data_IF_134349587505
#
_entry.id   IF_134349587505
#
_cell.length_a   1.000
_cell.length_b   1.000
_cell.length_c   1.000
_cell.angle_alpha   90.00
_cell.angle_beta   90.00
_cell.angle_gamma   90.00
#
_symmetry.space_group_name_H-M   'P 1'
#
loop_
_entity.id
_entity.type
_entity.pdbx_description
1 polymer ?
#
# COMPACT_ATOMS: atom_id res chain seq x y z
N UNK A 1 -15.66 -7.75 5.76
CA UNK A 1 -14.47 -7.64 4.68
C UNK A 1 -13.07 -7.58 5.65
N UNK A 2 -12.22 -8.43 5.32
CA UNK A 2 -10.83 -8.15 5.92
C UNK A 2 -10.46 -7.21 5.73
N UNK A 3 -9.26 -6.35 6.90
CA UNK A 3 -8.46 -5.42 6.80
C UNK A 3 -7.55 -5.59 7.22
N UNK A 4 -6.13 -4.82 6.66
CA UNK A 4 -4.69 -4.73 6.83
C UNK A 4 -4.34 -3.62 7.00
N UNK A 5 -2.97 -3.59 6.82
CA UNK A 5 -1.87 -2.29 6.79
C UNK A 5 -2.44 -1.86 5.40
N UNK A 6 -2.21 -0.59 5.04
CA UNK A 6 -2.29 0.44 3.89
C UNK A 6 -0.65 0.48 3.45
N UNK A 7 -0.45 -0.19 2.52
CA UNK A 7 0.99 -0.13 1.77
C UNK A 7 1.03 0.96 1.40
N UNK A 8 0.72 1.80 0.19
CA UNK A 8 1.13 3.13 0.32
C UNK A 8 1.20 4.33 1.21
N UNK A 9 0.65 4.00 2.11
CA UNK A 9 0.53 5.19 3.90
C UNK A 9 1.73 4.65 4.19
N UNK A 10 1.96 3.27 4.39
CA UNK A 10 3.22 2.60 5.30
C UNK A 10 4.56 3.32 4.52
N UNK A 11 4.65 3.55 3.18
CA UNK A 11 5.58 4.40 3.03
C UNK A 11 5.36 5.82 3.11
N UNK A 12 4.47 6.59 2.59
CA UNK A 12 4.23 8.13 2.47
C UNK A 12 4.56 8.26 4.40
N UNK A 13 3.77 7.38 5.06
CA UNK A 13 4.15 7.88 6.79
C UNK A 13 5.22 7.80 7.43
N UNK A 14 6.24 6.98 6.42
CA UNK A 14 7.33 6.79 6.78
C UNK A 14 8.85 7.56 6.36
N UNK A 15 7.86 8.11 4.76
CA UNK A 15 9.15 8.76 4.54
C UNK A 15 9.01 10.14 4.29
N UNK A 16 7.62 11.03 4.74
CA UNK A 16 6.81 11.61 4.69
C UNK A 16 6.10 12.60 5.58
N UNK A 17 6.25 12.06 6.93
CA UNK A 17 5.83 12.16 7.80
C UNK A 17 6.48 11.67 9.04
N UNK A 18 6.99 10.31 9.52
CA UNK A 18 7.46 9.80 10.91
C UNK A 18 9.48 10.50 10.52
N UNK A 19 9.74 9.55 9.09
CA UNK A 19 11.36 10.49 9.01
C UNK A 19 11.47 11.65 9.25
N UNK A 20 11.04 12.46 8.18
CA UNK A 20 10.89 14.31 8.61
C UNK A 20 10.65 14.15 10.20
N UNK A 21 10.24 14.00 10.36
CA UNK A 21 9.48 14.29 12.11
C UNK A 21 10.50 14.21 12.93
N UNK A 22 11.15 13.08 12.97
CA UNK A 22 12.69 12.82 13.72
C UNK A 22 13.71 13.41 13.22
N UNK A 23 14.09 13.97 11.98
CA UNK A 23 15.28 14.41 11.25
C UNK A 23 14.91 15.64 11.76
N UNK A 24 13.51 16.71 11.92
CA UNK A 24 13.51 17.84 12.66
C UNK A 24 13.72 18.09 13.78
N UNK A 25 13.42 16.69 14.63
CA UNK A 25 13.45 16.83 16.08
C UNK A 25 15.22 17.15 16.15
N UNK A 26 15.77 16.12 15.69
CA UNK A 26 17.29 15.67 15.96
C UNK A 26 18.08 16.82 15.49
N UNK A 27 17.29 17.94 14.32
CA UNK A 27 17.99 19.07 14.42
C UNK A 27 17.82 20.23 15.13
N UNK A 28 16.37 20.14 16.05
CA UNK A 28 16.14 20.96 16.96
C UNK A 28 17.04 20.69 18.22
N UNK A 29 18.15 19.64 18.68
CA UNK A 29 18.53 19.56 19.82
C UNK A 29 18.26 18.56 20.63
N UNK A 30 16.89 17.41 19.85
CA UNK A 30 16.48 16.47 20.65
C UNK A 30 17.62 15.24 20.95
N UNK A 31 18.17 14.75 21.71
CA UNK A 31 18.66 12.98 22.11
C UNK A 31 17.69 12.26 20.56
N UNK A 32 18.42 11.01 20.63
CA UNK A 32 17.83 10.22 19.63
C UNK A 32 16.73 9.27 20.08
N UNK A 33 16.60 9.05 21.41
CA UNK A 33 15.43 8.46 21.85
C UNK A 33 14.31 9.56 22.09
N UNK A 34 14.61 10.53 22.42
CA UNK A 34 13.50 11.49 21.89
C UNK A 34 13.03 12.22 20.88
N UNK A 35 13.60 12.07 20.08
CA UNK A 35 13.55 12.52 18.18
C UNK A 35 12.24 11.36 18.38
N UNK A 36 12.53 10.15 18.18
CA UNK A 36 12.09 8.89 18.24
C UNK A 36 10.62 9.21 18.89
N UNK A 37 11.19 8.81 19.93
CA UNK A 37 8.93 9.00 20.85
C UNK A 37 8.66 10.67 20.10
N UNK A 38 8.84 11.33 19.66
CA UNK A 38 8.31 12.79 19.18
C UNK A 38 7.79 12.44 17.86
N UNK A 39 8.94 11.31 16.80
CA UNK A 39 7.94 10.85 15.79
C UNK A 39 7.09 9.98 16.00
N UNK A 40 7.21 9.25 17.18
CA UNK A 40 6.24 8.13 16.96
C UNK A 40 4.86 8.97 17.26
N UNK A 41 4.75 9.68 18.43
CA UNK A 41 3.49 10.86 18.73
C UNK A 41 3.34 11.40 17.68
N UNK A 42 3.81 12.00 16.64
CA UNK A 42 3.07 12.81 15.52
C UNK A 42 2.51 12.04 14.43
N UNK A 43 3.56 10.50 14.36
CA UNK A 43 2.53 9.31 13.53
C UNK A 43 1.44 8.87 14.56
N UNK A 44 1.24 8.87 15.40
CA UNK A 44 0.12 8.16 16.21
C UNK A 44 -1.19 9.12 15.86
N UNK A 45 -0.99 10.65 16.19
CA UNK A 45 -1.53 11.38 15.93
C UNK A 45 -2.12 11.24 14.25
N UNK A 46 -1.20 11.75 13.84
CA UNK A 46 -1.48 11.58 12.09
C UNK A 46 -2.51 10.38 11.74
N UNK A 47 -2.70 9.21 12.31
CA UNK A 47 -3.19 8.25 12.01
C UNK A 47 -4.91 8.13 12.59
N UNK A 48 -4.76 8.88 14.29
CA UNK A 48 -5.66 9.32 14.75
C UNK A 48 -6.75 9.95 13.48
N UNK A 49 -5.93 11.07 13.09
CA UNK A 49 -6.81 12.13 12.04
C UNK A 49 -6.95 11.55 11.21
N UNK A 50 -6.63 10.78 10.48
CA UNK A 50 -6.96 9.80 9.38
C UNK A 50 -8.58 9.09 9.34
N UNK A 51 -8.24 8.17 10.49
CA UNK A 51 -9.27 7.39 10.90
C UNK A 51 -10.35 8.39 11.18
N UNK A 52 -10.35 9.57 11.60
CA UNK A 52 -11.80 9.94 11.94
C UNK A 52 -12.12 10.93 10.66
N UNK A 53 -10.96 11.19 9.45
CA UNK A 53 -11.38 11.79 8.25
C UNK A 53 -12.22 10.49 7.39
N UNK A 54 -11.58 9.21 7.91
CA UNK A 54 -12.25 8.32 7.22
C UNK A 54 -13.88 8.04 7.84
N UNK A 55 -14.07 8.21 9.23
CA UNK A 55 -14.89 8.19 9.32
C UNK A 55 -16.29 9.33 9.09
N UNK A 56 -15.86 10.08 8.85
CA UNK A 56 -16.49 11.55 8.31
C UNK A 56 -16.85 11.39 6.71
N UNK A 57 -15.91 10.25 6.25
CA UNK A 57 -16.33 10.22 4.77
C UNK A 57 -17.27 9.18 4.65
N UNK A 58 -17.18 8.08 5.26
CA UNK A 58 -18.08 7.02 5.40
C UNK A 58 -19.49 7.19 5.47
N UNK A 59 -20.55 8.14 5.32
CA UNK A 59 -21.51 8.61 4.81
C UNK A 59 -21.77 8.85 3.23
N UNK A 60 -20.92 9.57 3.24
CA UNK A 60 -20.30 9.55 1.17
C UNK A 60 -20.05 8.94 0.57
N UNK A 61 -19.36 8.04 1.23
CA UNK A 61 -18.76 6.49 0.38
C UNK A 61 -19.55 6.13 -0.32
N UNK A 62 -20.83 5.94 0.05
CA UNK A 62 -22.47 5.38 -0.86
C UNK A 62 -22.68 6.12 -2.05
N UNK A 63 -22.77 7.38 -1.86
CA UNK A 63 -22.75 8.33 -2.62
C UNK A 63 -21.97 8.38 -4.08
N UNK A 64 -20.36 8.26 -3.71
CA UNK A 64 -19.12 8.26 -4.22
C UNK A 64 -19.22 6.61 -5.06
N UNK A 65 -19.48 5.84 -4.52
CA UNK A 65 -19.70 4.09 -5.49
C UNK A 65 -20.70 3.82 -6.29
N UNK A 66 -21.41 4.49 -5.96
CA UNK A 66 -23.19 4.86 -6.76
C UNK A 66 -22.90 5.67 -8.36
N UNK A 67 -22.17 6.94 -8.08
CA UNK A 67 -21.85 7.62 -9.06
C UNK A 67 -20.37 7.85 -10.48
N UNK A 68 -19.68 6.89 -9.22
CA UNK A 68 -18.45 6.62 -10.05
C UNK A 68 -18.27 5.13 -10.98
N UNK A 69 -17.97 4.85 -12.41
CA UNK A 69 -18.31 3.76 -13.08
C UNK A 69 -17.28 3.12 -12.28
N UNK A 70 -17.82 1.68 -12.62
CA UNK A 70 -16.83 0.20 -12.23
C UNK A 70 -15.84 0.77 -12.76
N UNK A 71 -15.17 0.99 -14.05
CA UNK A 71 -13.84 1.04 -15.03
C UNK A 71 -13.00 1.64 -14.28
N UNK A 72 -13.32 2.93 -13.63
CA UNK A 72 -12.41 4.13 -13.09
C UNK A 72 -12.21 3.50 -11.96
N UNK A 73 -13.25 2.86 -10.88
CA UNK A 73 -12.58 2.25 -9.55
C UNK A 73 -11.44 1.12 -9.42
N UNK A 74 -11.96 0.31 -10.57
CA UNK A 74 -10.97 -0.96 -10.85
C UNK A 74 -10.01 -0.57 -11.70
N UNK A 75 -9.56 0.70 -12.30
CA UNK A 75 -9.09 1.15 -13.17
C UNK A 75 -7.99 1.83 -12.12
N UNK A 76 -7.99 2.50 -11.12
CA UNK A 76 -7.03 3.01 -10.27
C UNK A 76 -6.45 1.87 -9.21
N UNK A 77 -7.81 0.45 -9.11
CA UNK A 77 -6.98 -0.65 -8.55
C UNK A 77 -5.91 -1.16 -9.36
N UNK A 78 -5.93 -1.48 -10.65
CA UNK A 78 -5.37 -2.10 -11.53
C UNK A 78 -4.23 -1.41 -12.08
N UNK A 79 -4.33 -0.07 -12.33
CA UNK A 79 -3.13 0.98 -12.08
C UNK A 79 -2.03 0.90 -10.79
N UNK A 80 -2.51 0.61 -9.66
CA UNK A 80 -1.18 0.30 -8.54
C UNK A 80 -1.22 -1.02 -8.51
N UNK A 81 -1.82 -1.81 -8.66
CA UNK A 81 -1.63 -3.28 -8.42
C UNK A 81 -0.42 -3.71 -9.86
N UNK A 82 -0.34 -3.22 -10.82
CA UNK A 82 0.53 -3.22 -12.11
C UNK A 82 1.96 -2.58 -11.50
N UNK A 83 1.89 -1.59 -11.36
CA UNK A 83 2.84 -0.76 -11.41
C UNK A 83 3.68 -0.63 -10.38
N UNK A 84 3.10 -1.06 -9.17
CA UNK A 84 3.56 -0.72 -7.47
C UNK A 84 3.52 -1.91 -7.49
N UNK A 85 2.75 -2.95 -7.25
CA UNK A 85 2.43 -4.01 -6.22
C UNK A 85 3.17 -5.03 -6.58
N UNK A 86 3.16 -5.22 -8.08
CA UNK A 86 3.73 -6.20 -8.94
C UNK A 86 5.17 -5.73 -9.35
N UNK A 87 5.69 -4.41 -9.76
CA UNK A 87 6.35 -4.34 -9.82
C UNK A 87 7.70 -4.25 -9.48
N UNK A 88 7.42 -3.29 -8.19
CA UNK A 88 8.47 -3.09 -7.04
C UNK A 88 8.99 -4.46 -6.33
N UNK A 89 8.17 -5.38 -5.86
CA UNK A 89 9.04 -6.46 -5.75
C UNK A 89 9.78 -7.47 -6.71
N UNK A 90 9.60 -7.30 -7.77
CA UNK A 90 9.93 -8.02 -8.85
C UNK A 90 11.73 -7.35 -8.89
N UNK A 91 11.99 -6.32 -8.47
CA UNK A 91 13.12 -5.59 -8.47
C UNK A 91 14.34 -6.51 -7.16
N UNK A 92 13.71 -6.73 -5.97
CA UNK A 92 14.05 -7.32 -5.10
C UNK A 92 14.59 -8.49 -5.23
N UNK A 93 13.44 -9.44 -5.70
CA UNK A 93 13.59 -10.76 -6.22
C UNK A 93 14.58 -10.75 -7.72
N UNK A 94 15.24 -10.23 -8.38
CA UNK A 94 15.99 -10.37 -9.15
C UNK A 94 17.70 -9.68 -8.39
N UNK A 95 17.50 -9.56 -7.38
CA UNK A 95 18.55 -9.43 -6.45
C UNK A 95 19.25 -10.39 -5.85
N UNK A 96 18.49 -11.80 -5.83
CA UNK A 96 19.02 -12.97 -5.99
C UNK A 96 18.08 -13.77 -6.83
N UNK A 97 18.12 -14.08 -8.14
CA UNK A 97 17.53 -14.80 -9.26
C UNK A 97 17.01 -16.03 -8.61
N UNK A 98 18.22 -17.29 -8.34
CA UNK A 98 17.98 -18.40 -7.95
C UNK A 98 16.61 -18.30 -7.20
N UNK A 99 16.68 -17.52 -5.92
CA UNK A 99 15.61 -17.90 -4.71
C UNK A 99 13.96 -17.37 -5.31
N UNK A 100 14.56 -16.32 -5.47
CA UNK A 100 13.02 -14.98 -6.50
C UNK A 100 12.40 -15.88 -7.38
N UNK A 101 12.72 -16.16 -8.30
CA UNK A 101 12.50 -16.91 -9.88
C UNK A 101 12.09 -18.53 -9.51
N UNK A 102 12.58 -19.14 -9.04
CA UNK A 102 11.81 -20.39 -8.01
C UNK A 102 11.03 -20.49 -7.01
N UNK A 103 10.60 -19.14 -6.22
CA UNK A 103 9.81 -18.88 -5.46
C UNK A 103 8.36 -18.92 -6.22
N UNK A 104 9.01 -17.43 -7.43
CA UNK A 104 7.55 -16.75 -8.05
C UNK A 104 7.30 -18.42 -9.01
N UNK A 105 8.53 -19.16 -9.45
CA UNK A 105 7.41 -20.07 -10.42
C UNK A 105 6.67 -20.83 -9.93
N UNK A 106 7.11 -20.81 -8.91
CA UNK A 106 6.22 -21.96 -8.09
C UNK A 106 5.15 -21.41 -7.55
N UNK A 107 5.02 -20.15 -7.26
CA UNK A 107 3.61 -19.49 -6.67
C UNK A 107 2.81 -19.38 -7.89
N UNK A 108 3.14 -19.02 -9.10
CA UNK A 108 3.08 -18.78 -10.45
C UNK A 108 2.10 -20.29 -10.77
N UNK A 109 3.01 -21.22 -10.70
CA UNK A 109 2.29 -22.70 -10.95
C UNK A 109 1.33 -23.05 -10.41
N UNK A 110 1.29 -22.77 -8.38
CA UNK A 110 0.31 -23.69 -7.77
C UNK A 110 -0.27 -22.52 -7.87
N UNK A 111 -0.79 -20.79 -7.80
CA UNK A 111 -1.77 -20.22 -7.24
C UNK A 111 -2.37 -19.68 -8.75
N UNK A 112 -1.59 -19.07 -10.04
CA UNK A 112 -1.94 -18.73 -10.97
C UNK A 112 -2.55 -19.98 -11.80
N UNK A 113 -1.89 -21.14 -11.85
CA UNK A 113 -1.87 -22.40 -12.99
C UNK A 113 -2.41 -23.31 -11.98
N UNK A 114 -2.86 -23.37 -10.68
CA UNK A 114 -3.23 -23.95 -9.77
C UNK A 114 -3.07 -25.55 -10.61
N UNK A 115 -1.69 -25.10 -10.81
CA UNK A 115 -0.89 -27.11 -10.22
C UNK A 115 -0.50 -27.17 -8.90
N UNK A 116 -1.13 -28.24 -8.45
CA UNK A 116 -1.41 -29.08 -6.89
C UNK A 116 0.02 -28.89 -6.89
N UNK A 117 0.77 -28.88 -5.73
CA UNK A 117 1.98 -28.68 -4.96
C UNK A 117 1.99 -30.36 -4.22
N UNK A 118 3.34 -31.51 -4.71
CA UNK A 118 3.05 -32.52 -3.92
C UNK A 118 2.73 -32.56 -2.41
N UNK A 119 1.94 -33.29 -1.93
CA UNK A 119 1.76 -33.30 -0.79
C UNK A 119 0.71 -32.42 0.03
N UNK A 120 -0.13 -32.07 -1.09
CA UNK A 120 -0.97 -30.90 -0.75
C UNK A 120 -0.53 -29.28 0.28
N UNK A 121 0.38 -29.31 0.17
CA UNK A 121 1.08 -27.85 0.80
C UNK A 121 0.65 -26.63 0.33
N UNK A 122 0.63 -25.84 0.95
CA UNK A 122 -0.24 -24.50 0.27
C UNK A 122 1.17 -24.08 -0.46
N UNK A 123 0.53 -23.63 -1.51
CA UNK A 123 1.32 -22.88 -2.81
C UNK A 123 2.09 -21.89 -2.25
N UNK A 124 2.15 -21.28 -1.53
CA UNK A 124 2.74 -19.83 -0.81
C UNK A 124 3.90 -20.69 0.29
N UNK A 125 3.42 -21.33 0.78
CA UNK A 125 4.44 -22.22 1.78
C UNK A 125 5.50 -22.97 1.09
N UNK A 126 4.93 -23.60 -0.15
CA UNK A 126 6.56 -24.40 -0.98
C UNK A 126 6.78 -23.46 -1.45
N UNK A 127 6.72 -22.37 -2.06
CA UNK A 127 7.59 -21.20 -2.41
C UNK A 127 8.59 -21.32 -1.74
N UNK A 128 8.18 -20.88 -0.52
CA UNK A 128 8.84 -19.83 0.79
C UNK A 128 9.96 -21.22 1.19
N UNK A 129 9.42 -22.38 1.40
CA UNK A 129 10.13 -23.68 1.88
C UNK A 129 11.52 -23.83 0.57
N UNK A 130 10.82 -23.84 -0.51
CA UNK A 130 11.69 -24.42 -1.58
C UNK A 130 12.77 -23.38 -1.97
N UNK A 131 12.77 -21.72 -2.14
CA UNK A 131 13.24 -20.94 -2.17
C UNK A 131 14.21 -20.76 -1.14
N UNK A 132 13.70 -20.47 -0.27
CA UNK A 132 14.93 -20.03 1.32
C UNK A 132 15.57 -21.52 1.50
N UNK A 133 14.95 -22.24 0.99
CA UNK A 133 15.95 -23.74 1.33
C UNK A 133 17.16 -23.81 0.11
N UNK A 134 16.79 -23.34 -1.02
CA UNK A 134 17.65 -22.92 -2.30
C UNK A 134 18.84 -22.04 -1.24
N UNK A 135 18.12 -20.90 -1.10
CA UNK A 135 18.94 -19.53 -0.66
C UNK A 135 20.32 -20.20 0.71
N UNK A 136 19.57 -21.12 1.65
CA UNK A 136 20.40 -21.78 2.74
C UNK A 136 21.78 -22.62 1.68
N UNK A 137 21.18 -23.42 1.03
CA UNK A 137 21.91 -24.44 0.45
C UNK A 137 23.15 -23.86 -0.70
N UNK A 138 22.78 -22.82 -1.41
CA UNK A 138 23.83 -21.26 -2.06
C UNK A 138 24.46 -20.65 -1.50
N UNK A 139 24.30 -20.22 -0.30
CA UNK A 139 25.32 -19.53 0.74
C UNK A 139 26.03 -20.67 1.41
N UNK A 140 25.66 -21.82 1.85
CA UNK A 140 26.54 -22.82 2.17
C UNK A 140 27.55 -23.23 1.64
N UNK A 141 26.98 -23.30 0.72
CA UNK A 141 28.11 -24.02 -0.76
C UNK A 141 28.87 -22.59 -1.73
N UNK A 142 29.00 -21.61 -0.83
CA UNK A 142 29.40 -20.20 -1.60
C UNK A 142 28.95 -19.58 -2.85
N UNK A 143 28.23 -20.11 -3.54
CA UNK A 143 27.77 -19.68 -4.67
C UNK A 143 26.73 -18.29 -4.15
N UNK A 144 26.02 -17.77 -3.18
CA UNK A 144 25.59 -16.59 -3.17
C UNK A 144 26.66 -16.34 -1.48
N UNK A 145 26.30 -14.68 -1.40
CA UNK A 145 26.86 -13.66 -0.40
C UNK A 145 26.07 -14.75 1.32
N UNK A 146 26.86 -14.21 1.77
CA UNK A 146 25.79 -14.63 3.28
C UNK A 146 24.46 -13.61 2.93
N UNK A 147 23.65 -13.72 3.44
CA UNK A 147 22.54 -12.67 3.69
C UNK A 147 22.74 -11.89 4.72
N UNK A 148 23.08 -10.59 4.67
CA UNK A 148 22.84 -9.69 5.27
C UNK A 148 21.79 -9.58 6.23
N UNK A 149 22.04 -8.88 7.74
CA UNK A 149 20.90 -8.80 8.40
C UNK A 149 19.89 -8.15 7.91
N UNK A 150 18.49 -8.29 8.05
CA UNK A 150 18.03 -7.23 7.38
C UNK A 150 17.32 -5.86 8.64
N UNK A 151 17.65 -6.84 10.09
CA UNK A 151 17.99 -5.68 11.19
C UNK A 151 18.79 -5.21 11.24
N UNK A 152 18.35 -3.45 11.70
CA UNK A 152 20.43 -2.69 11.59
C UNK A 152 20.12 -3.32 13.68
N UNK A 153 19.45 -3.84 13.96
CA UNK A 153 19.31 -4.45 15.40
C UNK A 153 19.18 -6.13 15.92
N UNK A 154 19.96 -6.26 17.22
CA UNK A 154 19.89 -7.77 17.23
C UNK A 154 18.35 -8.25 17.72
N UNK A 155 17.79 -8.81 17.12
CA UNK A 155 16.31 -9.15 17.18
C UNK A 155 16.00 -10.00 18.13
N UNK A 156 16.61 -10.66 18.98
CA UNK A 156 16.83 -11.20 20.33
C UNK A 156 15.99 -10.00 21.21
N UNK A 157 16.73 -8.47 21.22
CA UNK A 157 16.11 -7.44 21.80
C UNK A 157 15.09 -6.94 21.71
N UNK A 158 13.96 -7.17 20.07
CA UNK A 158 12.68 -6.51 20.35
C UNK A 158 11.58 -7.52 21.11
N UNK A 159 12.38 -8.79 21.74
CA UNK A 159 11.23 -9.77 22.40
C UNK A 159 10.43 -8.81 24.03
N UNK A 160 9.56 -9.39 23.95
CA UNK A 160 8.36 -8.49 24.81
C UNK A 160 8.59 -7.03 25.05
N UNK A 161 8.19 -6.57 23.79
CA UNK A 161 8.51 -4.94 24.32
C UNK A 161 7.06 -4.24 24.84
N UNK A 162 7.79 -3.52 25.83
CA UNK A 162 6.86 -2.85 26.75
C UNK A 162 6.41 -1.28 26.64
N UNK A 163 7.32 -0.95 25.86
CA UNK A 163 7.35 0.49 25.23
C UNK A 163 6.22 1.12 24.70
N UNK A 164 5.06 0.49 23.60
CA UNK A 164 4.11 0.99 23.81
C UNK A 164 3.02 1.28 24.37
N UNK A 165 3.23 0.54 26.05
CA UNK A 165 2.58 0.69 27.37
C UNK A 165 2.24 2.10 27.11
N UNK A 166 3.54 3.05 27.37
CA UNK A 166 3.52 4.54 27.18
C UNK A 166 2.89 5.09 26.44
N UNK A 167 1.62 4.67 25.58
CA UNK A 167 0.30 5.42 24.71
C UNK A 167 -0.60 5.70 25.96
N UNK A 168 -0.39 5.19 26.68
CA UNK A 168 -1.83 5.12 28.04
C UNK A 168 -1.73 6.33 29.02
N UNK A 169 0.07 7.08 28.98
CA UNK A 169 0.66 8.17 29.79
C UNK A 169 -0.02 9.19 29.42
N UNK A 170 -0.70 9.30 27.68
CA UNK A 170 -1.49 10.44 26.90
C UNK A 170 -0.41 11.68 26.50
N UNK A 171 0.98 11.25 26.77
CA UNK A 171 1.75 12.63 26.33
C UNK A 171 1.53 12.64 24.52
N UNK A 172 1.42 11.70 24.00
CA UNK A 172 1.26 11.73 22.29
C UNK A 172 0.52 13.02 22.33
N UNK A 173 -0.63 13.10 23.00
CA UNK A 173 -1.63 14.48 23.19
C UNK A 173 -1.09 15.98 22.99
N UNK A 174 0.25 15.83 23.08
CA UNK A 174 1.22 17.10 23.10
C UNK A 174 1.71 17.37 22.09
N UNK A 175 2.32 16.39 21.22
CA UNK A 175 2.67 16.07 19.17
C UNK A 175 0.80 16.71 17.96
N UNK A 176 0.33 17.13 18.86
CA UNK A 176 -0.81 17.55 17.78
C UNK A 176 -0.57 18.39 16.98
N UNK A 177 0.10 19.78 17.85
CA UNK A 177 0.10 21.20 17.05
C UNK A 177 1.44 21.02 16.16
N UNK A 178 2.45 19.96 16.42
CA UNK A 178 3.13 19.62 15.56
C UNK A 178 3.17 18.53 14.47
N UNK A 179 1.94 17.46 14.41
CA UNK A 179 1.27 17.10 13.83
C UNK A 179 0.30 17.21 12.51
N UNK A 180 -0.21 19.32 12.63
CA UNK A 180 -1.07 19.92 11.75
C UNK A 180 -0.30 20.15 10.33
N UNK A 181 1.26 20.23 10.53
CA UNK A 181 1.78 20.87 9.31
C UNK A 181 1.98 19.13 8.39
N UNK A 182 1.74 17.91 8.83
CA UNK A 182 1.63 16.66 8.25
C UNK A 182 0.36 16.10 7.77
N UNK A 183 -0.70 17.07 8.26
CA UNK A 183 -1.81 16.35 7.29
C UNK A 183 -2.09 17.11 6.21
N UNK A 184 -1.86 17.69 5.40
CA UNK A 184 -1.92 18.27 3.89
C UNK A 184 -1.33 16.39 3.44
N UNK A 185 -0.64 16.06 3.77
CA UNK A 185 -0.16 14.63 3.34
C UNK A 185 -0.78 13.33 3.78
N UNK A 186 -1.20 13.42 5.32
CA UNK A 186 -2.24 12.46 6.07
C UNK A 186 -3.35 12.54 5.16
N UNK A 187 -4.06 13.51 5.01
CA UNK A 187 -5.44 13.35 4.65
C UNK A 187 -5.27 12.97 3.53
N UNK A 188 -4.85 12.94 1.95
CA UNK A 188 -4.43 12.59 0.66
C UNK A 188 -4.63 10.76 1.34
N UNK A 189 -3.26 10.61 1.56
CA UNK A 189 -3.62 8.80 1.71
C UNK A 189 -5.16 8.44 2.52
N UNK A 190 -5.38 9.02 3.40
CA UNK A 190 -6.56 8.40 4.38
C UNK A 190 -8.18 8.70 3.40
N UNK A 191 -7.64 9.24 2.24
CA UNK A 191 -9.02 9.99 1.30
C UNK A 191 -8.89 8.51 -0.16
N UNK A 192 -7.06 8.54 -0.23
CA UNK A 192 -6.62 7.19 -1.07
C UNK A 192 -7.01 5.58 -0.45
N UNK A 193 -7.38 5.27 0.82
CA UNK A 193 -7.97 4.77 1.01
C UNK A 193 -9.36 4.55 1.44
N UNK A 194 -9.88 5.68 1.68
CA UNK A 194 -11.59 5.44 1.88
C UNK A 194 -12.13 5.37 -0.07
N UNK A 195 -11.00 5.40 -1.16
CA UNK A 195 -11.44 5.22 -2.24
C UNK A 195 -11.24 3.50 -2.61
N UNK A 196 -10.36 3.19 -2.19
CA UNK A 196 -9.64 1.56 -1.91
C UNK A 196 -10.55 1.23 -1.38
N UNK A 197 -11.68 1.41 -0.35
CA UNK A 197 -12.15 0.65 0.10
C UNK A 197 -13.52 0.41 -0.45
N UNK A 198 -14.01 1.49 -0.98
CA UNK A 198 -14.71 1.62 -2.27
C UNK A 198 -14.29 0.89 -2.99
N UNK A 199 -13.50 0.41 -4.03
CA UNK A 199 -13.34 -0.30 -5.20
C UNK A 199 -12.61 -1.61 -4.54
N UNK A 200 -12.36 -1.82 -3.40
CA UNK A 200 -12.69 -3.36 -2.60
C UNK A 200 -13.87 -3.67 -2.05
N UNK A 201 -14.74 -2.99 -1.71
CA UNK A 201 -16.47 -3.27 -1.78
C UNK A 201 -17.06 -4.09 -3.04
N UNK A 202 -16.45 -3.16 -3.98
CA UNK A 202 -16.82 -3.37 -5.60
C UNK A 202 -16.25 -4.53 -6.37
N UNK A 203 -15.04 -4.66 -5.85
CA UNK A 203 -14.24 -6.04 -5.97
C UNK A 203 -15.05 -7.33 -5.44
N UNK A 204 -14.98 -7.53 -4.16
CA UNK A 204 -15.97 -8.12 -3.75
C UNK A 204 -17.43 -9.04 -3.78
N UNK A 205 -18.42 -7.49 -4.28
CA UNK A 205 -19.84 -7.26 -5.09
C UNK A 205 -19.36 -8.39 -6.21
N UNK A 206 -18.04 -8.21 -7.07
CA UNK A 206 -17.77 -9.12 -8.47
C UNK A 206 -17.24 -10.61 -7.85
N UNK A 207 -17.33 -11.04 -6.86
CA UNK A 207 -17.36 -12.23 -6.33
C UNK A 207 -18.39 -12.47 -5.66
N UNK A 208 -18.86 -12.03 -5.47
CA UNK A 208 -20.67 -12.45 -5.20
C UNK A 208 -21.02 -11.78 -3.79
N UNK A 209 -20.08 -11.47 -2.97
CA UNK A 209 -20.21 -10.72 -1.73
C UNK A 209 -20.67 -9.72 -1.80
N UNK A 210 -21.75 -9.03 -1.68
CA UNK A 210 -21.93 -7.90 -1.22
C UNK A 210 -21.89 -7.30 0.27
N UNK A 211 -21.20 -6.44 0.21
CA UNK A 211 -20.93 -5.50 1.59
C UNK A 211 -21.20 -4.22 1.78
N UNK A 212 -21.85 -3.13 2.46
CA UNK A 212 -22.21 -2.19 3.03
C UNK A 212 -21.29 -1.07 2.72
N UNK A 213 -20.82 -0.49 1.54
CA UNK A 213 -19.61 0.43 1.42
C UNK A 213 -19.42 1.04 2.57
N UNK A 214 -20.47 1.80 3.18
CA UNK A 214 -20.43 2.83 4.18
C UNK A 214 -20.14 2.46 5.92
N UNK A 215 -20.83 0.97 5.95
CA UNK A 215 -20.12 0.24 6.71
C UNK A 215 -18.62 -0.24 6.84
N UNK A 216 -18.35 -0.49 5.69
CA UNK A 216 -16.68 -1.31 5.68
C UNK A 216 -15.91 0.12 5.79
N UNK A 217 -15.70 0.96 5.13
CA UNK A 217 -15.12 2.32 5.25
C UNK A 217 -15.22 3.22 6.69
N UNK A 218 -17.03 3.09 7.43
CA UNK A 218 -16.91 2.87 9.27
C UNK A 218 -15.73 2.34 9.98
N UNK A 219 -15.93 0.72 9.36
CA UNK A 219 -15.36 -0.46 10.24
C UNK A 219 -13.77 0.07 9.95
N UNK A 220 -13.21 0.49 9.28
CA UNK A 220 -11.57 0.67 8.38
C UNK A 220 -10.98 1.88 9.06
N UNK A 221 -12.27 3.10 9.50
CA UNK A 221 -11.90 4.20 10.36
C UNK A 221 -11.92 3.77 11.22
N UNK A 222 -12.84 3.30 12.20
CA UNK A 222 -12.50 3.08 14.10
C UNK A 222 -11.44 2.01 13.82
N UNK A 223 -11.02 1.34 12.83
CA UNK A 223 -9.85 0.30 13.19
C UNK A 223 -8.79 1.20 13.22
N UNK A 224 -8.81 2.12 11.82
CA UNK A 224 -7.57 3.17 12.31
C UNK A 224 -7.14 4.02 13.49
N UNK A 225 -8.43 4.03 14.00
CA UNK A 225 -8.57 5.19 15.28
C UNK A 225 -8.21 4.13 16.35
N UNK A 226 -8.45 3.05 16.52
CA UNK A 226 -8.04 2.31 17.90
C UNK A 226 -6.99 2.01 17.39
N UNK A 227 -6.24 2.01 16.36
CA UNK A 227 -4.53 1.19 16.09
C UNK A 227 -3.99 2.54 16.64
N UNK A 228 -4.00 4.19 16.33
CA UNK A 228 -3.43 4.82 17.09
C UNK A 228 -3.36 5.23 18.10
N UNK A 229 -4.83 5.51 18.53
CA UNK A 229 -4.82 4.92 20.50
C UNK A 229 -3.94 3.79 20.98
N UNK A 230 -3.44 2.86 20.15
CA UNK A 230 -2.70 1.98 20.75
C UNK A 230 -0.95 1.96 20.19
N UNK A 231 -1.04 3.21 19.71
CA UNK A 231 0.79 3.22 19.50
C UNK A 231 0.95 2.98 18.14
N UNK A 232 -0.19 2.55 17.02
CA UNK A 232 0.02 2.28 15.55
C UNK A 232 0.18 3.74 14.87
N UNK A 233 1.22 3.64 14.05
CA UNK A 233 1.66 4.48 13.44
C UNK A 233 1.61 4.58 11.44
N UNK A 234 0.57 3.41 11.10
CA UNK A 234 -0.01 2.85 9.86
C UNK A 234 -1.44 3.14 9.88
N UNK A 235 -2.05 3.07 8.95
CA UNK A 235 -3.27 3.14 8.82
C UNK A 235 -4.29 1.86 8.60
N UNK A 236 -5.01 1.82 8.97
CA UNK A 236 -6.05 0.39 8.38
C UNK A 236 -6.61 0.39 6.75
N UNK A 237 -6.56 -0.33 6.32
CA UNK A 237 -7.46 -0.83 4.79
C UNK A 237 -8.05 -1.90 4.43
N UNK A 238 -9.06 -1.90 3.89
CA UNK A 238 -9.55 -3.54 3.53
C UNK A 238 -8.88 -4.40 2.52
N UNK A 239 -8.74 -5.21 2.93
CA UNK A 239 -7.50 -6.18 1.67
C UNK A 239 -8.09 -6.10 0.57
N UNK A 240 -7.06 -5.34 -0.72
CA UNK A 240 -7.78 -5.89 -2.11
C UNK A 240 -7.33 -7.19 -2.19
N UNK A 241 -7.76 -7.99 -3.46
CA UNK A 241 -8.35 -9.51 -3.23
C UNK A 241 -9.08 -10.53 -3.03
N UNK A 242 -10.11 -10.15 -1.92
CA UNK A 242 -11.20 -10.54 -1.53
C UNK A 242 -11.62 -11.92 -2.53
N UNK A 243 -11.85 -11.17 -3.94
CA UNK A 243 -12.05 -12.47 -5.04
C UNK A 243 -11.11 -14.11 -4.78
N UNK A 244 -9.75 -13.02 -4.49
CA UNK A 244 -8.74 -14.60 -4.43
C UNK A 244 -8.54 -15.38 -3.05
N UNK A 245 -8.80 -14.57 -2.01
CA UNK A 245 -9.16 -15.02 -0.61
C UNK A 245 -10.04 -16.15 -0.52
N UNK A 246 -10.88 -15.83 -1.23
CA UNK A 246 -12.35 -16.61 -1.30
C UNK A 246 -12.66 -17.46 -2.15
N UNK A 247 -11.64 -17.51 -3.77
CA UNK A 247 -11.67 -19.09 -4.29
C UNK A 247 -10.44 -19.81 -3.39
N UNK A 248 -9.78 -19.23 -2.60
CA UNK A 248 -8.86 -20.30 -1.63
C UNK A 248 -9.63 -20.65 -0.67
N UNK A 249 -11.07 -20.46 -0.24
CA UNK A 249 -11.87 -20.82 0.79
C UNK A 249 -11.00 -20.05 1.99
N UNK A 250 -10.80 -18.94 1.73
CA UNK A 250 -10.59 -17.52 3.00
C UNK A 250 -12.40 -17.79 3.27
N UNK A 251 -11.92 -17.85 4.79
CA UNK A 251 -13.57 -16.89 5.64
C UNK A 251 -13.28 -16.25 7.08
N UNK A 252 -14.36 -16.11 7.33
CA UNK A 252 -13.91 -15.36 8.45
C UNK A 252 -13.05 -15.72 9.98
N UNK A 253 -12.73 -17.25 10.21
CA UNK A 253 -12.39 -17.55 11.06
C UNK A 253 -10.85 -17.27 10.14
N UNK A 254 -10.56 -17.72 9.41
CA UNK A 254 -9.48 -17.13 8.18
C UNK A 254 -8.78 -15.70 9.05
N UNK A 255 -9.58 -14.60 8.87
CA UNK A 255 -9.44 -13.58 9.01
C UNK A 255 -9.20 -13.36 10.54
N UNK A 256 -9.57 -13.86 11.78
CA UNK A 256 -9.45 -14.14 12.99
C UNK A 256 -8.07 -14.65 13.27
N UNK A 257 -7.95 -15.88 12.63
CA UNK A 257 -6.84 -16.64 12.69
C UNK A 257 -5.46 -15.63 12.67
N UNK A 258 -5.41 -15.08 11.38
CA UNK A 258 -4.28 -14.18 10.93
C UNK A 258 -4.01 -12.96 11.51
N UNK A 259 -5.65 -12.44 12.38
CA UNK A 259 -5.58 -11.15 13.05
C UNK A 259 -4.81 -11.86 14.64
N UNK A 260 -5.15 -12.78 15.03
CA UNK A 260 -4.57 -13.56 16.24
C UNK A 260 -3.13 -13.79 16.12
N UNK A 261 -3.18 -14.67 14.89
CA UNK A 261 -1.16 -14.97 14.87
C UNK A 261 -0.62 -13.87 15.09
N UNK A 262 -1.07 -12.33 14.05
CA UNK A 262 -0.52 -11.18 13.82
C UNK A 262 -0.39 -10.82 14.91
N UNK A 263 -1.49 -10.36 15.73
CA UNK A 263 -1.59 -9.64 16.94
C UNK A 263 -0.54 -10.22 18.48
N UNK A 264 -0.18 -11.07 18.49
CA UNK A 264 0.39 -12.61 19.40
C UNK A 264 2.06 -12.04 18.91
N UNK A 265 2.37 -12.21 17.66
CA UNK A 265 3.72 -11.80 16.99
C UNK A 265 4.25 -10.81 16.89
N UNK A 266 3.37 -9.28 17.47
CA UNK A 266 3.38 -8.09 17.59
C UNK A 266 3.53 -8.06 18.99
N UNK A 267 3.42 -8.77 20.07
CA UNK A 267 2.69 -8.53 21.89
C UNK A 267 4.09 -9.51 22.33
N UNK A 268 4.41 -9.96 21.31
CA UNK A 268 5.66 -11.21 21.88
C UNK A 268 6.86 -10.52 21.25
N UNK A 269 7.14 -9.62 20.39
CA UNK A 269 7.96 -8.56 19.45
C UNK A 269 8.60 -9.98 18.82
N UNK A 270 8.04 -11.15 18.71
CA UNK A 270 8.67 -12.14 17.31
C UNK A 270 8.43 -12.41 15.80
N UNK A 271 8.36 -11.03 15.26
CA UNK A 271 8.20 -10.24 13.84
C UNK A 271 9.90 -9.92 13.60
N UNK A 272 10.27 -9.21 14.77
CA UNK A 272 11.67 -9.18 14.42
C UNK A 272 12.89 -10.30 14.18
N UNK A 273 12.49 -11.44 14.81
CA UNK A 273 12.90 -12.80 14.99
C UNK A 273 12.69 -13.30 13.64
N UNK A 274 11.18 -13.31 12.77
CA UNK A 274 10.69 -13.64 11.72
C UNK A 274 10.88 -12.98 10.56
N UNK A 275 11.12 -11.66 10.67
CA UNK A 275 11.87 -11.11 9.44
C UNK A 275 13.17 -11.41 9.77
N UNK A 276 13.97 -11.44 10.36
CA UNK A 276 15.49 -12.00 10.13
C UNK A 276 15.84 -13.17 9.47
N UNK A 277 14.53 -14.14 10.16
CA UNK A 277 14.99 -15.58 9.15
C UNK A 277 14.02 -15.85 7.46
N UNK A 278 13.38 -15.13 7.28
CA UNK A 278 12.75 -15.05 6.20
C UNK A 278 13.75 -14.74 5.11
N UNK A 279 13.89 -15.21 3.90
CA UNK A 279 14.56 -14.83 2.69
C UNK A 279 13.21 -13.81 2.25
N UNK A 280 14.14 -12.19 2.60
CA UNK A 280 13.19 -11.40 1.22
C UNK A 280 12.74 -11.64 -0.09
N UNK A 281 13.89 -12.20 -0.98
CA UNK A 281 13.34 -12.89 -2.28
C UNK A 281 12.17 -13.83 -2.43
N UNK A 282 12.46 -14.69 -1.14
CA UNK A 282 11.42 -16.00 -1.07
C UNK A 282 9.62 -15.97 -1.01
N UNK A 283 9.98 -14.49 -0.05
CA UNK A 283 8.88 -14.05 0.47
C UNK A 283 8.17 -13.02 -0.35
N UNK A 284 8.82 -12.09 -1.22
CA UNK A 284 8.08 -10.96 -2.12
C UNK A 284 7.40 -11.15 -3.25
N UNK A 285 7.90 -12.55 -3.95
CA UNK A 285 6.90 -13.16 -5.29
C UNK A 285 5.34 -13.12 -4.81
N UNK A 286 4.77 -13.78 -3.62
CA UNK A 286 3.55 -13.18 -3.29
C UNK A 286 2.55 -11.75 -3.40
N UNK A 287 3.61 -10.92 -3.02
CA UNK A 287 2.78 -9.57 -4.05
C UNK A 287 2.85 -9.31 -5.21
N UNK A 288 4.02 -10.21 -6.01
CA UNK A 288 3.88 -10.39 -7.45
C UNK A 288 2.52 -10.81 -8.52
N UNK A 289 2.09 -11.90 -7.72
CA UNK A 289 1.09 -12.57 -7.71
C UNK A 289 -0.38 -12.21 -7.26
N UNK A 290 -0.11 -11.18 -6.20
CA UNK A 290 -1.39 -10.53 -5.49
C UNK A 290 -1.57 -9.81 -6.78
N UNK A 291 -0.42 -8.90 -7.14
CA UNK A 291 -0.72 -7.77 -8.05
C UNK A 291 -1.41 -8.15 -9.43
N UNK A 292 -0.32 -9.25 -10.22
CA UNK A 292 -1.04 -9.89 -11.26
C UNK A 292 -3.01 -10.20 -10.88
N UNK A 293 -3.01 -10.92 -10.12
CA UNK A 293 -4.56 -11.53 -9.57
C UNK A 293 -5.16 -10.30 -9.19
N UNK A 294 -5.14 -9.21 -8.74
CA UNK A 294 -5.87 -7.64 -9.02
C UNK A 294 -5.91 -7.12 -10.42
N UNK A 295 -5.08 -6.83 -11.27
CA UNK A 295 -4.76 -6.00 -12.49
C UNK A 295 -5.71 -7.29 -12.78
N UNK A 296 -5.63 -8.83 -13.38
CA UNK A 296 -6.37 -9.88 -14.10
C UNK A 296 -8.01 -9.52 -13.70
N UNK A 297 -8.44 -9.52 -12.34
CA UNK A 297 -9.72 -8.84 -12.15
C UNK A 297 -10.37 -7.90 -12.73
N UNK A 298 -9.54 -6.91 -12.03
CA UNK A 298 -9.88 -5.22 -12.64
C UNK A 298 -10.65 -5.00 -14.01
N UNK A 299 -9.95 -6.20 -15.06
CA UNK A 299 -10.26 -6.23 -16.69
C UNK A 299 -11.15 -7.25 -16.52
N UNK A 300 -11.25 -8.15 -16.15
CA UNK A 300 -12.60 -9.41 -16.19
C UNK A 300 -13.74 -8.97 -15.60
N UNK A 301 -14.04 -7.86 -14.48
CA UNK A 301 -14.81 -7.54 -13.89
C UNK A 301 -15.46 -5.99 -14.35
N UNK A 302 -15.02 -5.74 -15.57
CA UNK A 302 -14.99 -4.22 -16.38
C UNK A 302 -16.00 -4.92 -17.74
N UNK A 303 -16.77 -4.51 -18.29
CA UNK A 303 -16.95 -4.25 -19.73
C UNK A 303 -15.78 -4.18 -20.46
N UNK A 304 -15.43 -5.13 -21.91
CA UNK A 304 -14.64 -5.08 -22.68
C UNK A 304 -14.28 -3.76 -23.34
N UNK A 305 -15.50 -2.91 -23.50
CA UNK A 305 -15.40 -1.39 -24.55
C UNK A 305 -14.51 -0.69 -23.38
N UNK A 306 -14.86 -0.85 -21.69
CA UNK A 306 -14.15 -0.02 -21.51
C UNK A 306 -12.83 -0.10 -20.94
N UNK A 307 -12.06 -1.53 -21.44
CA UNK A 307 -10.99 -1.98 -21.30
C UNK A 307 -9.68 -0.45 -21.54
N UNK A 308 -10.06 0.33 -22.65
CA UNK A 308 -9.22 1.46 -22.87
C UNK A 308 -8.86 2.31 -21.34
N UNK A 309 -10.22 2.88 -20.41
CA UNK A 309 -10.35 3.26 -19.68
C UNK A 309 -9.81 2.62 -18.55
N UNK A 310 -9.38 1.41 -18.29
CA UNK A 310 -8.82 0.59 -17.49
C UNK A 310 -6.98 0.97 -17.56
N UNK A 311 -7.04 0.29 -18.79
CA UNK A 311 -5.12 1.32 -19.44
C UNK A 311 -4.94 2.65 -19.59
N UNK A 312 -5.20 3.50 -19.51
CA UNK A 312 -5.18 4.74 -19.22
C UNK A 312 -4.91 4.99 -17.96
N UNK A 313 -5.62 4.76 -17.01
CA UNK A 313 -5.21 4.59 -15.61
C UNK A 313 -4.08 4.45 -14.81
N UNK A 314 -3.28 3.19 -15.47
CA UNK A 314 -1.82 2.93 -15.52
C UNK A 314 -0.99 4.23 -15.60
N UNK A 315 -1.54 5.12 -16.28
CA UNK A 315 0.04 6.30 -16.82
C UNK A 315 0.56 6.83 -15.76
N UNK A 316 -0.70 7.56 -14.85
CA UNK A 316 0.10 8.12 -13.99
C UNK A 316 0.23 7.20 -12.83
N UNK A 317 0.17 5.96 -12.40
CA UNK A 317 0.51 5.35 -11.65
C UNK A 317 2.42 4.77 -11.94
N UNK A 318 2.55 4.51 -13.12
CA UNK A 318 3.81 4.51 -14.15
C UNK A 318 4.22 5.44 -14.23
N UNK A 319 4.06 6.58 -13.67
CA UNK A 319 4.65 8.08 -13.83
C UNK A 319 5.25 7.95 -11.88
N UNK A 320 4.34 7.86 -11.09
CA UNK A 320 4.83 7.39 -9.78
C UNK A 320 5.75 6.54 -9.76
N UNK A 321 5.85 5.56 -10.16
CA UNK A 321 6.93 4.59 -10.22
C UNK A 321 8.15 4.72 -10.85
N UNK A 322 8.15 6.04 -11.47
CA UNK A 322 9.85 6.45 -12.40
C UNK A 322 10.06 7.12 -11.27
N UNK A 323 9.08 8.01 -10.64
CA UNK A 323 9.62 8.95 -9.57
C UNK A 323 9.90 8.43 -8.69
N UNK A 324 9.89 7.68 -8.13
CA UNK A 324 10.15 6.90 -6.67
C UNK A 324 11.32 6.34 -7.20
N UNK A 325 11.99 5.93 -8.31
CA UNK A 325 13.76 5.53 -8.35
C UNK A 325 14.20 6.93 -8.75
N UNK A 326 14.06 8.09 -9.61
CA UNK A 326 14.35 9.26 -9.54
C UNK A 326 14.71 10.23 -8.16
N UNK A 327 13.76 10.15 -7.38
CA UNK A 327 13.91 10.66 -6.01
C UNK A 327 14.94 9.99 -5.12
N UNK A 328 15.19 8.32 -5.55
CA UNK A 328 16.48 8.11 -4.83
C UNK A 328 17.62 8.31 -5.40
N UNK A 329 17.66 8.55 -6.97
CA UNK A 329 18.92 8.98 -7.39
C UNK A 329 19.16 10.08 -7.18
N UNK A 330 18.10 11.40 -7.14
CA UNK A 330 18.44 12.72 -6.41
C UNK A 330 18.89 12.61 -5.18
N UNK A 331 18.22 11.54 -3.90
CA UNK A 331 18.70 11.82 -2.76
C UNK A 331 19.96 10.82 -2.77
N UNK A 332 20.23 10.22 -3.61
CA UNK A 332 22.19 9.67 -3.78
C UNK A 332 23.22 11.09 -4.67
N UNK A 333 22.13 12.00 -4.79
CA UNK A 333 23.25 13.50 -5.14
C UNK A 333 23.36 13.33 -6.85
N UNK A 334 22.28 12.34 -7.65
CA UNK A 334 22.34 12.84 -8.92
C UNK A 334 22.12 14.45 -9.71
N UNK A 335 22.60 14.91 -10.47
CA UNK A 335 22.65 16.10 -11.05
C UNK A 335 22.24 16.18 -12.29
N UNK A 336 20.53 16.34 -12.53
CA UNK A 336 20.26 15.85 -14.13
C UNK A 336 20.29 17.26 -14.92
N UNK A 337 20.75 17.31 -16.12
CA UNK A 337 21.15 17.53 -17.10
C UNK A 337 19.72 18.85 -17.12
N UNK A 338 19.32 20.07 -17.70
CA UNK A 338 18.46 20.92 -17.69
C UNK A 338 17.29 20.35 -18.70
N UNK A 339 17.36 19.65 -19.82
CA UNK A 339 16.73 18.96 -20.26
C UNK A 339 16.13 17.81 -19.40
N UNK A 340 16.65 16.77 -18.80
CA UNK A 340 16.52 16.00 -18.00
C UNK A 340 15.33 16.50 -16.80
N UNK A 341 15.52 17.26 -16.17
CA UNK A 341 15.32 18.43 -15.76
C UNK A 341 13.38 19.12 -15.51
N UNK A 342 13.10 19.12 -16.87
CA UNK A 342 12.01 19.65 -17.53
C UNK A 342 11.31 18.11 -17.58
N UNK A 343 11.82 16.75 -18.13
CA UNK A 343 11.16 15.72 -18.33
C UNK A 343 10.84 15.31 -17.18
N UNK A 344 11.69 15.39 -15.97
CA UNK A 344 11.50 14.78 -13.93
C UNK A 344 10.13 16.16 -13.95
N UNK A 345 10.07 17.34 -14.65
CA UNK A 345 9.03 18.09 -13.49
C UNK A 345 7.99 17.55 -14.28
N UNK A 346 7.94 17.07 -15.60
CA UNK A 346 6.51 16.69 -16.23
C UNK A 346 5.87 15.28 -15.10
N UNK A 347 6.47 14.54 -15.34
CA UNK A 347 6.68 13.16 -15.06
C UNK A 347 6.39 13.54 -13.31
N UNK A 348 6.91 14.48 -12.41
CA UNK A 348 6.41 14.79 -11.31
C UNK A 348 4.63 15.03 -11.72
N UNK A 349 4.62 16.01 -12.24
CA UNK A 349 3.07 16.83 -12.68
C UNK A 349 2.06 15.48 -12.97
N UNK A 350 2.35 14.62 -13.88
CA UNK A 350 1.53 13.05 -13.64
C UNK A 350 1.43 12.54 -12.81
N UNK A 351 2.82 12.51 -11.63
CA UNK A 351 3.08 11.38 -10.73
C UNK A 351 2.05 11.91 -9.08
N UNK A 352 2.05 13.25 -9.61
CA UNK A 352 1.74 14.22 -8.29
C UNK A 352 -0.26 13.74 -8.22
N UNK A 353 -0.55 13.03 -6.73
CA UNK A 353 -1.86 12.76 -7.04
C UNK A 353 -2.07 11.65 -8.19
N UNK A 354 -1.74 10.84 -8.19
CA UNK A 354 -1.82 9.58 -9.21
C UNK A 354 -3.24 8.49 -9.05
N UNK A 355 -3.47 8.05 -7.65
CA UNK A 355 -4.69 7.17 -7.59
C UNK A 355 -5.60 8.52 -8.06
N UNK A 356 -5.91 9.58 -7.48
CA UNK A 356 -6.98 10.21 -7.77
C UNK A 356 -7.36 10.53 -9.70
N UNK A 357 -5.87 10.91 -9.97
CA UNK A 357 -5.57 10.73 -11.45
C UNK A 357 -5.78 10.48 -12.44
N UNK A 358 -5.84 8.52 -11.94
CA UNK A 358 -6.32 7.34 -12.69
C UNK A 358 -7.68 7.05 -12.46
N UNK A 359 -8.29 7.47 -11.63
CA UNK A 359 -9.38 7.37 -11.09
C UNK A 359 -10.71 8.31 -12.39
N UNK A 360 -10.29 9.20 -11.58
CA UNK A 360 -10.50 10.81 -12.74
C UNK A 360 -10.48 10.04 -14.36
N UNK A 361 -9.29 10.16 -14.94
CA UNK A 361 -8.74 10.11 -16.48
C UNK A 361 -9.79 8.49 -16.68
N UNK A 362 -9.98 7.23 -15.77
CA UNK A 362 -10.76 6.44 -16.01
C UNK A 362 -11.84 6.37 -16.03
N UNK A 363 -12.43 7.27 -15.63
CA UNK A 363 -13.82 7.91 -15.37
C UNK A 363 -14.19 8.40 -16.29
N UNK A 364 -13.66 9.81 -16.68
CA UNK A 364 -13.62 10.48 -17.94
C UNK A 364 -13.75 9.63 -19.31
N UNK A 365 -12.60 8.84 -19.10
CA UNK A 365 -12.42 8.05 -20.72
C UNK A 365 -13.66 6.69 -20.71
N UNK A 366 -14.44 6.15 -19.76
CA UNK A 366 -15.27 5.60 -19.75
C UNK A 366 -17.47 6.48 -20.49
N UNK A 367 -16.24 7.65 -19.86
CA UNK A 367 -17.50 8.36 -20.23
C UNK A 367 -18.16 8.98 -21.04
N UNK A 368 -16.84 8.84 -22.42
CA UNK A 368 -16.62 9.55 -23.31
C UNK A 368 -17.02 7.95 -23.88
N UNK A 369 -16.87 6.98 -24.09
CA UNK A 369 -16.85 5.87 -24.87
C UNK A 369 -18.34 5.52 -24.64
N UNK A 370 -19.28 5.85 -23.19
CA UNK A 370 -20.37 5.83 -23.47
C UNK A 370 -20.87 6.77 -24.24
N UNK A 371 -20.70 7.86 -25.02
CA UNK A 371 -20.97 8.89 -25.62
C UNK A 371 -21.73 9.43 -24.14
N UNK A 372 -21.37 9.63 -23.53
CA UNK A 372 -22.34 10.53 -21.79
C UNK A 372 -21.54 11.89 -21.82
N UNK A 373 -21.22 12.69 -23.10
CA UNK A 373 -20.57 14.06 -22.83
C UNK A 373 -20.89 14.95 -21.64
N UNK A 374 -22.18 14.85 -20.80
CA UNK A 374 -21.93 15.64 -19.60
C UNK A 374 -21.56 15.21 -18.98
N UNK A 375 -21.06 13.70 -18.16
CA UNK A 375 -20.85 13.30 -17.38
C UNK A 375 -19.26 13.27 -17.36
N UNK A 376 -18.71 13.20 -19.24
CA UNK A 376 -17.48 13.25 -19.31
C UNK A 376 -17.34 14.92 -18.72
N UNK A 377 -17.52 16.07 -18.80
CA UNK A 377 -17.49 17.26 -18.63
C UNK A 377 -17.48 17.74 -17.20
N UNK A 378 -18.50 16.71 -16.01
CA UNK A 378 -18.13 17.16 -14.88
C UNK A 378 -16.73 16.26 -14.02
N UNK A 379 -16.34 14.96 -14.85
CA UNK A 379 -14.99 14.74 -14.67
C UNK A 379 -14.11 15.50 -15.05
N UNK A 380 -14.15 16.18 -15.80
CA UNK A 380 -13.26 17.50 -16.31
C UNK A 380 -13.47 18.90 -15.42
N UNK A 381 -14.29 18.98 -15.01
CA UNK A 381 -14.30 19.67 -13.60
C UNK A 381 -13.94 19.86 -12.85
N UNK A 382 -13.89 18.54 -11.79
CA UNK A 382 -13.84 18.14 -10.71
C UNK A 382 -11.96 17.79 -10.86
N UNK A 383 -11.48 17.37 -12.16
CA UNK A 383 -9.92 17.18 -12.29
C UNK A 383 -9.70 18.86 -12.11
N UNK A 384 -10.02 19.60 -13.05
CA UNK A 384 -10.00 21.17 -13.00
C UNK A 384 -9.89 21.83 -11.74
N UNK A 385 -10.89 21.68 -10.52
CA UNK A 385 -11.04 21.56 -9.44
C UNK A 385 -9.64 21.03 -8.75
N UNK A 386 -9.63 19.79 -8.79
CA UNK A 386 -8.53 19.17 -7.46
C UNK A 386 -6.88 19.75 -8.09
N UNK A 387 -6.82 19.95 -9.46
CA UNK A 387 -5.89 20.66 -9.53
C UNK A 387 -5.78 21.70 -9.42
N UNK A 388 -6.57 22.50 -9.37
CA UNK A 388 -6.11 24.40 -8.58
C UNK A 388 -5.69 23.84 -7.24
N UNK A 389 -6.47 23.03 -6.41
CA UNK A 389 -5.84 23.24 -5.33
C UNK A 389 -4.43 22.00 -4.85
N UNK A 390 -3.91 21.75 -6.09
CA UNK A 390 -2.38 21.09 -5.70
C UNK A 390 -3.25 19.30 -5.78
N UNK A 391 -4.16 18.83 -5.13
CA UNK A 391 -4.66 17.56 -4.98
C UNK A 391 -3.96 16.35 -5.91
N UNK A 392 -4.27 16.99 -7.38
CA UNK A 392 -3.51 16.51 -8.55
C UNK A 392 -2.77 17.42 -9.00
N UNK A 393 -1.68 16.73 -9.68
CA UNK A 393 -0.45 17.66 -10.58
C UNK A 393 -0.32 18.49 -9.91
N UNK A 394 0.16 18.66 -8.57
CA UNK A 394 1.18 19.77 -7.75
C UNK A 394 2.59 19.99 -8.62
N UNK A 395 2.48 21.56 -9.09
CA UNK A 395 4.08 21.01 -9.40
C UNK A 395 5.15 21.43 -8.46
N UNK A 396 4.46 21.42 -6.74
CA UNK A 396 5.40 21.82 -5.82
C UNK A 396 5.90 20.31 -5.30
N UNK A 397 6.67 20.18 -4.33
CA UNK A 397 8.13 18.26 -3.93
C UNK A 397 7.04 18.36 -3.10
N UNK A 398 5.91 19.46 -2.25
CA UNK A 398 5.74 19.33 -0.68
C UNK A 398 4.43 19.14 -0.49
#
# INVERSE_FOLDING_TARGET
MPLGLDTPSTFGMVFFVIGPAYADAIASGLTELEAARQAWHIGMCSIVASGIFKLSCAPLATLIHQAVPRAALLGSLAAIALALICFLPFLEVLTQPLVGLVSLGILLASLTARVPVPGRIPGALAALLVGGGLGLVATAVGWLPPVESHAAFEPASALWPMGWLEVFDFSWFAAWPLTVKYLPIVIPFALGTVVGGIDCTESAAAAGDEFDTRGVIAVEGLATVVAGLCGGVIQSTPYIGHPAYKAMGGRAAYTLATAVFIGLAGITGSFAVLYELIPGPAILPILIFIGLEISAQSFHATPQRHYPAVAIACIPALAALVMIQNDKLLAAGATPTASLETELFSLRLLASGFILTSLLWAGLTAALIDRRLGRAACWCFIAAGLTLFGVIHSPFPD
#
